data_IF_123323774244
#
_entry.id   IF_123323774244
#
_cell.length_a   1.000
_cell.length_b   1.000
_cell.length_c   1.000
_cell.angle_alpha   90.00
_cell.angle_beta   90.00
_cell.angle_gamma   90.00
#
_symmetry.space_group_name_H-M   'P 1'
#
loop_
_entity.id
_entity.type
_entity.pdbx_description
1 polymer ?
#
# COMPACT_ATOMS: atom_id res chain seq x y z
N UNK A 1 12.55 -16.64 -0.25
CA UNK A 1 13.58 -15.27 -0.61
C UNK A 1 12.87 -14.61 0.45
N UNK A 2 11.31 -14.69 0.73
CA UNK A 2 10.62 -14.32 1.95
C UNK A 2 11.39 -14.65 2.98
N UNK A 3 11.45 -16.10 3.73
CA UNK A 3 12.13 -16.12 4.83
C UNK A 3 13.15 -15.42 5.19
N UNK A 4 14.48 -15.38 4.33
CA UNK A 4 15.60 -14.69 4.29
C UNK A 4 15.27 -13.40 4.33
N UNK A 5 14.30 -12.73 3.78
CA UNK A 5 14.37 -11.54 3.76
C UNK A 5 13.84 -10.73 5.46
N UNK A 6 12.87 -12.31 6.02
CA UNK A 6 12.21 -11.70 7.09
C UNK A 6 13.47 -12.04 8.65
N UNK A 7 14.31 -12.91 8.12
CA UNK A 7 15.58 -13.12 9.36
C UNK A 7 16.45 -11.79 9.40
N UNK A 8 16.99 -11.42 7.83
CA UNK A 8 17.76 -9.83 7.84
C UNK A 8 17.01 -8.91 8.18
N UNK A 9 15.68 -8.55 8.51
CA UNK A 9 14.72 -7.58 8.99
C UNK A 9 14.77 -7.57 10.43
N UNK A 10 14.97 -8.89 10.74
CA UNK A 10 14.98 -9.43 12.35
C UNK A 10 15.72 -8.76 12.78
N UNK A 11 17.30 -9.37 12.35
CA UNK A 11 18.75 -9.01 12.71
C UNK A 11 18.74 -7.34 12.52
N UNK A 12 18.53 -6.66 11.56
CA UNK A 12 18.48 -5.31 11.68
C UNK A 12 17.65 -4.55 12.96
N UNK A 13 16.51 -5.19 12.94
CA UNK A 13 15.82 -4.62 13.96
C UNK A 13 16.47 -4.51 15.49
N UNK A 14 17.05 -5.95 15.56
CA UNK A 14 17.87 -6.41 17.05
C UNK A 14 19.15 -5.54 16.97
N UNK A 15 19.75 -5.11 15.63
CA UNK A 15 21.16 -3.72 15.89
C UNK A 15 20.48 -2.40 16.32
N UNK A 16 19.23 -2.15 15.43
CA UNK A 16 18.80 -0.56 15.69
C UNK A 16 18.48 -0.31 16.78
N UNK A 17 17.51 -1.34 17.23
CA UNK A 17 17.42 -1.25 18.60
C UNK A 17 17.84 -1.08 19.68
N UNK A 18 19.15 -1.74 19.93
CA UNK A 18 20.52 -1.67 20.37
C UNK A 18 21.12 -0.33 20.64
N UNK A 19 21.30 0.66 19.33
CA UNK A 19 21.61 1.31 19.08
C UNK A 19 20.65 3.00 18.78
N UNK A 20 19.51 2.56 19.46
CA UNK A 20 18.71 3.56 19.56
C UNK A 20 18.15 4.42 18.62
N UNK A 21 18.65 3.72 17.24
CA UNK A 21 18.30 4.65 15.50
C UNK A 21 16.71 4.32 15.51
N UNK A 22 15.48 5.35 15.89
CA UNK A 22 14.00 4.99 16.16
C UNK A 22 13.61 4.94 15.05
N UNK A 23 14.02 5.75 14.03
CA UNK A 23 13.40 6.04 12.10
C UNK A 23 13.81 4.53 12.05
N UNK A 24 14.51 3.89 11.95
CA UNK A 24 14.79 3.01 11.41
C UNK A 24 14.08 1.60 12.23
N UNK A 25 14.27 1.62 13.65
CA UNK A 25 13.44 0.69 14.14
C UNK A 25 11.83 0.51 13.11
N UNK A 26 11.15 1.72 13.28
CA UNK A 26 10.20 2.16 12.91
C UNK A 26 10.27 1.82 11.52
N UNK A 27 10.95 1.81 10.39
CA UNK A 27 10.86 1.19 9.22
C UNK A 27 10.93 -0.07 8.86
N UNK A 28 11.75 -0.95 9.64
CA UNK A 28 12.03 -2.14 9.72
C UNK A 28 11.16 -2.83 10.30
N UNK A 29 9.85 -2.23 11.08
CA UNK A 29 8.52 -3.21 11.70
C UNK A 29 7.54 -2.44 10.70
N UNK A 30 7.40 -1.55 9.89
CA UNK A 30 6.54 -1.88 8.70
C UNK A 30 7.01 -2.53 7.45
N UNK A 31 8.39 -2.85 7.25
CA UNK A 31 8.74 -4.19 6.58
C UNK A 31 7.92 -5.57 6.49
N UNK A 32 8.29 -5.44 8.03
CA UNK A 32 7.63 -6.68 8.46
C UNK A 32 6.26 -7.28 8.28
N UNK A 33 5.86 -5.75 8.70
CA UNK A 33 4.16 -6.00 8.71
C UNK A 33 4.10 -6.57 7.43
N UNK A 34 4.50 -5.57 6.41
CA UNK A 34 3.99 -5.92 4.92
C UNK A 34 4.52 -7.17 4.52
N UNK A 35 5.58 -7.76 4.47
CA UNK A 35 5.85 -8.95 4.64
C UNK A 35 5.14 -10.41 5.07
N UNK A 36 4.94 -10.13 6.27
CA UNK A 36 3.85 -10.88 6.27
C UNK A 36 2.30 -11.11 6.30
N UNK A 37 2.02 -9.70 5.84
CA UNK A 37 0.83 -9.28 4.82
C UNK A 37 0.83 -10.42 3.86
N UNK A 38 2.09 -10.14 2.56
CA UNK A 38 2.34 -11.31 1.73
C UNK A 38 2.25 -12.25 1.82
N UNK A 39 3.05 -12.97 2.85
CA UNK A 39 2.85 -14.11 2.97
C UNK A 39 1.79 -14.67 3.39
N UNK A 40 0.77 -14.07 3.76
CA UNK A 40 -0.65 -13.75 4.58
C UNK A 40 -0.66 -14.83 5.54
N UNK A 41 0.52 -14.53 6.29
CA UNK A 41 0.55 -14.56 7.67
C UNK A 41 -0.22 -13.58 8.99
N UNK A 42 -1.21 -13.46 8.91
CA UNK A 42 -2.07 -12.44 9.73
C UNK A 42 -1.45 -12.30 10.95
N UNK A 43 -1.43 -13.65 11.61
CA UNK A 43 -1.29 -13.72 12.82
C UNK A 43 0.21 -12.95 13.30
N UNK A 44 1.06 -13.36 12.75
CA UNK A 44 2.36 -12.38 12.80
C UNK A 44 2.57 -11.42 12.40
N UNK A 45 2.06 -10.57 11.41
CA UNK A 45 1.22 -9.32 11.18
C UNK A 45 0.87 -8.46 12.19
N UNK A 46 0.13 -9.14 12.78
CA UNK A 46 -0.75 -8.64 13.97
C UNK A 46 0.47 -8.55 15.27
N UNK A 47 1.12 -9.43 15.22
CA UNK A 47 2.87 -9.57 16.68
C UNK A 47 3.68 -8.05 16.14
N UNK A 48 4.14 -8.02 14.72
CA UNK A 48 4.93 -7.36 14.43
C UNK A 48 4.14 -5.59 14.80
N UNK A 49 2.60 -5.66 14.61
CA UNK A 49 1.79 -4.40 14.47
C UNK A 49 1.36 -4.00 16.38
N UNK A 50 1.74 -5.04 17.19
CA UNK A 50 1.78 -5.06 18.65
C UNK A 50 2.83 -4.07 19.23
N UNK A 51 4.36 -4.65 18.72
CA UNK A 51 5.27 -4.30 18.79
C UNK A 51 5.82 -2.93 18.29
N UNK A 52 5.42 -2.55 17.03
CA UNK A 52 4.95 -1.63 16.66
C UNK A 52 4.25 -0.25 16.74
N UNK A 53 2.75 -1.05 17.69
CA UNK A 53 2.34 0.30 18.82
C UNK A 53 3.24 0.38 19.59
N UNK A 54 3.78 -0.61 21.25
CA UNK A 54 4.43 0.04 21.46
C UNK A 54 5.59 1.10 21.84
N UNK A 55 6.03 1.01 20.20
CA UNK A 55 7.54 1.37 20.00
C UNK A 55 6.70 2.55 19.77
N UNK A 56 5.49 2.97 18.61
CA UNK A 56 5.10 4.30 18.67
C UNK A 56 4.11 5.15 19.32
N UNK A 57 3.96 4.81 20.93
CA UNK A 57 3.68 5.04 22.00
C UNK A 57 4.79 6.29 22.60
N UNK A 58 5.67 5.48 22.82
CA UNK A 58 6.84 5.72 23.84
C UNK A 58 7.85 6.67 22.48
N UNK A 59 7.49 6.98 21.26
CA UNK A 59 9.13 7.78 20.14
C UNK A 59 8.02 7.67 18.86
N UNK A 60 6.94 7.25 18.73
CA UNK A 60 6.08 7.70 17.72
C UNK A 60 5.90 9.22 17.08
N UNK A 61 6.61 9.76 16.17
CA UNK A 61 6.41 11.44 15.49
C UNK A 61 6.74 10.94 13.94
N UNK A 62 5.85 12.12 13.40
CA UNK A 62 6.18 12.41 11.76
C UNK A 62 5.85 11.15 10.83
N UNK A 63 6.71 10.59 10.15
CA UNK A 63 7.00 9.53 9.92
C UNK A 63 6.56 8.11 10.20
N UNK A 64 7.36 8.04 11.55
CA UNK A 64 6.67 6.48 12.01
C UNK A 64 5.46 6.45 12.77
N UNK A 65 4.73 7.32 13.04
CA UNK A 65 3.18 7.55 13.33
C UNK A 65 2.58 7.17 12.26
N UNK A 66 2.98 7.88 10.75
CA UNK A 66 2.32 7.63 9.45
C UNK A 66 2.06 5.98 9.26
N UNK A 67 3.74 5.34 9.48
CA UNK A 67 4.15 3.94 9.03
C UNK A 67 3.16 3.13 9.70
N UNK A 68 2.56 3.74 11.48
CA UNK A 68 1.99 2.69 12.18
C UNK A 68 0.62 3.14 11.50
N UNK A 69 0.06 3.49 11.64
CA UNK A 69 -1.33 4.05 11.43
C UNK A 69 -1.97 3.07 9.40
N UNK A 70 -0.82 3.34 8.80
CA UNK A 70 -0.93 2.60 7.50
C UNK A 70 -0.63 0.83 7.80
N UNK A 71 0.28 0.87 8.77
CA UNK A 71 0.31 -1.01 9.13
C UNK A 71 -1.12 -1.30 9.95
N UNK A 72 -1.90 -0.24 10.84
CA UNK A 72 -2.73 -0.90 11.31
C UNK A 72 -4.37 -0.97 10.12
N UNK A 73 -3.97 -0.04 8.92
CA UNK A 73 -5.51 -0.04 8.09
C UNK A 73 -4.93 -1.29 6.99
N UNK A 74 -3.71 -1.40 6.70
CA UNK A 74 -3.84 -3.19 5.76
C UNK A 74 -3.92 -4.10 6.90
N UNK A 75 -3.91 -4.05 8.05
CA UNK A 75 -3.91 -5.24 9.13
C UNK A 75 -5.63 -5.31 9.36
N UNK A 76 -5.95 -4.28 8.78
CA UNK A 76 -7.89 -4.08 9.30
C UNK A 76 -8.56 -4.38 7.91
N UNK A 77 -7.82 -3.97 6.99
CA UNK A 77 -8.16 -4.20 5.29
C UNK A 77 -8.42 -6.05 5.39
N UNK A 78 -7.20 -6.25 5.95
CA UNK A 78 -7.31 -7.93 5.65
C UNK A 78 -8.25 -8.54 6.37
N UNK A 79 -9.09 -8.15 6.71
CA UNK A 79 -10.16 -8.46 7.85
C UNK A 79 -11.54 -8.65 6.66
N UNK A 80 -11.91 -10.05 6.90
CA UNK A 80 -13.44 -10.12 6.42
C UNK A 80 -14.40 -9.45 7.08
N UNK A 81 -14.42 -8.72 7.75
CA UNK A 81 -15.49 -8.19 8.94
C UNK A 81 -15.48 -6.63 7.85
N UNK A 82 -16.71 -6.28 7.61
CA UNK A 82 -17.10 -4.85 6.74
C UNK A 82 -16.60 -3.84 8.12
N UNK A 83 -17.08 -3.95 9.45
CA UNK A 83 -16.50 -3.06 10.10
C UNK A 83 -14.62 -2.58 10.07
N UNK A 84 -13.79 -3.60 10.13
CA UNK A 84 -12.88 -3.84 10.00
C UNK A 84 -12.38 -2.72 8.50
N UNK A 85 -13.19 -3.08 7.87
CA UNK A 85 -12.68 -2.43 5.92
C UNK A 85 -13.25 -0.81 6.39
N UNK A 86 -14.17 -0.48 6.86
CA UNK A 86 -14.63 0.75 7.33
C UNK A 86 -13.83 1.62 8.02
N UNK A 87 -13.16 0.91 9.14
CA UNK A 87 -12.03 1.74 10.13
C UNK A 87 -10.71 1.52 9.14
N UNK A 88 -10.25 0.74 8.25
CA UNK A 88 -9.35 0.92 7.57
C UNK A 88 -9.39 2.11 7.12
N UNK A 89 -10.25 2.19 6.01
CA UNK A 89 -10.75 3.61 4.68
C UNK A 89 -10.49 4.73 5.93
N UNK A 90 -11.05 4.86 6.86
CA UNK A 90 -10.63 5.85 7.68
C UNK A 90 -9.36 6.38 8.16
N UNK A 91 -8.98 5.32 8.48
CA UNK A 91 -7.44 5.72 8.66
C UNK A 91 -6.97 5.85 7.43
N UNK A 92 -7.04 5.69 6.24
CA UNK A 92 -6.34 6.07 4.67
C UNK A 92 -6.67 7.10 4.51
N UNK A 93 -8.05 7.67 4.71
CA UNK A 93 -8.84 8.87 4.37
C UNK A 93 -7.80 10.26 5.58
N UNK A 94 -7.83 9.96 6.00
CA UNK A 94 -7.47 10.73 7.59
C UNK A 94 -5.51 11.12 7.38
N UNK A 95 -4.51 9.74 6.83
CA UNK A 95 -3.24 9.57 6.20
C UNK A 95 -3.16 10.65 5.14
N UNK A 96 -3.99 10.39 4.06
CA UNK A 96 -4.02 11.62 2.91
C UNK A 96 -4.20 12.83 3.08
N UNK A 97 -5.47 13.14 4.05
CA UNK A 97 -5.71 14.58 4.43
C UNK A 97 -4.62 14.99 5.16
N UNK A 98 -3.76 14.29 5.83
CA UNK A 98 -2.92 15.00 6.57
C UNK A 98 -1.30 15.15 5.67
N UNK A 99 -1.42 14.66 4.43
CA UNK A 99 -0.12 14.77 3.65
C UNK A 99 -0.42 16.04 3.00
N UNK A 100 -1.80 16.10 2.61
CA UNK A 100 -2.36 17.40 1.73
C UNK A 100 -2.19 18.64 2.23
N UNK A 101 -2.77 18.46 4.09
CA UNK A 101 -2.33 19.81 4.71
C UNK A 101 -0.84 19.79 4.93
N UNK A 102 0.05 19.32 4.55
CA UNK A 102 1.59 19.20 4.99
C UNK A 102 1.74 18.96 6.52
N UNK A 103 1.13 18.33 7.35
CA UNK A 103 1.10 17.99 8.57
C UNK A 103 2.11 17.31 8.63
N UNK A 104 2.09 15.75 7.46
CA UNK A 104 2.88 14.71 7.42
C UNK A 104 3.81 14.87 5.99
N UNK A 105 4.77 14.47 5.98
CA UNK A 105 6.11 14.82 4.61
C UNK A 105 5.88 12.85 4.68
N UNK A 106 5.52 11.99 4.58
CA UNK A 106 5.79 10.59 4.39
C UNK A 106 6.68 10.59 2.46
N UNK A 107 7.38 9.24 2.88
CA UNK A 107 8.20 9.55 1.45
C UNK A 107 7.30 9.12 0.42
N UNK A 108 7.20 9.87 -0.82
CA UNK A 108 6.22 9.89 -1.85
C UNK A 108 5.61 8.42 -2.22
N UNK A 109 6.74 7.57 -2.07
CA UNK A 109 6.14 6.01 -2.47
C UNK A 109 5.05 5.86 -1.37
N UNK A 110 5.33 6.44 -0.49
CA UNK A 110 3.73 5.86 0.84
C UNK A 110 2.58 6.73 0.36
N UNK A 111 2.78 7.68 0.02
CA UNK A 111 1.56 8.30 -0.51
C UNK A 111 0.54 7.72 -1.44
N UNK A 112 1.55 7.18 -2.70
CA UNK A 112 0.30 6.14 -3.37
C UNK A 112 0.43 4.85 -3.05
N UNK A 113 0.97 3.87 -1.89
CA UNK A 113 0.28 3.06 -1.52
C UNK A 113 -0.65 3.55 -0.67
N UNK A 114 -0.96 4.41 0.19
CA UNK A 114 -1.88 4.77 0.68
C UNK A 114 -3.18 4.98 -0.37
N UNK A 115 -3.29 5.89 -0.95
CA UNK A 115 -3.69 5.50 -2.27
C UNK A 115 -4.55 4.64 -2.92
N UNK A 116 -3.20 3.33 -3.31
CA UNK A 116 -3.53 2.41 -4.06
C UNK A 116 -4.63 1.55 -3.07
N UNK A 117 -4.26 1.48 -1.35
CA UNK A 117 -5.34 0.47 -0.56
C UNK A 117 -6.31 1.26 -0.37
N UNK A 118 -6.64 2.61 -0.64
CA UNK A 118 -8.20 3.55 -0.18
C UNK A 118 -8.61 3.18 -2.00
N UNK A 119 -8.37 3.33 -2.72
CA UNK A 119 -9.21 2.54 -4.23
C UNK A 119 -9.38 1.25 -3.88
N UNK A 120 -8.75 0.29 -3.42
CA UNK A 120 -8.88 -1.16 -3.16
C UNK A 120 -10.48 -1.35 -2.32
N UNK A 121 -10.55 -0.30 -1.46
CA UNK A 121 -11.49 -0.62 -0.56
C UNK A 121 -12.57 -0.03 -0.95
N UNK A 122 -12.95 1.10 -1.49
CA UNK A 122 -13.84 2.20 -2.76
C UNK A 122 -14.20 0.92 -3.81
N UNK A 123 -13.01 0.22 -4.57
CA UNK A 123 -14.18 -0.61 -5.30
C UNK A 123 -14.51 -1.82 -5.11
N UNK A 124 -13.80 -2.58 -3.55
CA UNK A 124 -14.73 -3.31 -2.77
C UNK A 124 -16.15 -2.81 -2.23
N UNK A 125 -16.36 -1.54 -2.13
CA UNK A 125 -17.63 -0.99 -1.87
C UNK A 125 -18.60 -0.75 -2.84
N UNK A 126 -18.14 -0.72 -3.68
CA UNK A 126 -18.90 -0.41 -5.02
C UNK A 126 -19.14 -1.68 -5.62
N UNK A 127 -18.49 -2.70 -5.34
CA UNK A 127 -18.83 -3.82 -5.80
C UNK A 127 -19.76 -4.22 -4.92
N UNK A 128 -20.25 -3.89 -3.53
CA UNK A 128 -20.89 -4.81 -2.55
C UNK A 128 -21.64 -3.95 -2.45
N UNK A 129 -22.13 -2.77 -2.97
CA UNK A 129 -23.44 -1.66 -2.75
C UNK A 129 -24.00 -1.34 -4.19
N UNK A 130 -22.95 -1.71 -5.17
CA UNK A 130 -23.40 -0.79 -6.35
C UNK A 130 -23.48 0.51 -6.45
N UNK A 131 -23.40 1.15 -5.22
CA UNK A 131 -23.48 2.90 -4.57
C UNK A 131 -22.31 3.26 -6.00
N UNK A 132 -22.87 4.09 -7.15
CA UNK A 132 -22.21 4.85 -8.38
C UNK A 132 -21.64 5.93 -8.13
N UNK A 133 -22.33 6.43 -6.67
CA UNK A 133 -21.71 8.13 -5.87
C UNK A 133 -19.83 7.51 -5.76
N UNK A 134 -19.68 6.27 -5.20
CA UNK A 134 -18.26 6.07 -4.85
C UNK A 134 -17.30 5.92 -6.23
N UNK A 135 -18.09 6.14 -7.40
CA UNK A 135 -17.13 6.64 -8.60
C UNK A 135 -16.42 7.74 -8.70
N UNK A 136 -17.26 8.88 -7.91
CA UNK A 136 -17.04 9.92 -8.30
C UNK A 136 -15.27 9.94 -6.96
N UNK A 137 -15.36 9.51 -6.23
CA UNK A 137 -14.19 8.97 -5.29
C UNK A 137 -12.51 8.23 -5.81
N UNK A 138 -13.00 7.18 -6.66
CA UNK A 138 -12.20 6.51 -6.91
C UNK A 138 -11.58 6.95 -8.34
N UNK A 139 -12.34 7.79 -9.06
CA UNK A 139 -11.37 8.57 -10.67
C UNK A 139 -10.89 9.02 -10.20
N UNK A 140 -10.87 10.13 -9.32
CA UNK A 140 -9.91 11.31 -8.84
C UNK A 140 -8.39 10.58 -8.47
N UNK A 141 -9.01 9.45 -7.10
CA UNK A 141 -7.72 8.75 -7.08
C UNK A 141 -6.66 8.42 -8.38
N UNK A 142 -7.41 7.43 -9.19
CA UNK A 142 -6.95 6.78 -10.18
C UNK A 142 -5.89 7.26 -11.25
N UNK A 143 -6.77 8.92 -11.84
CA UNK A 143 -6.18 9.64 -12.15
C UNK A 143 -4.63 10.81 -11.93
N UNK A 144 -4.66 11.17 -10.34
CA UNK A 144 -3.78 11.18 -9.79
C UNK A 144 -2.47 9.98 -9.49
N UNK A 145 -2.85 8.90 -9.38
CA UNK A 145 -2.35 7.76 -9.09
C UNK A 145 -1.25 7.41 -10.87
N UNK A 146 -2.32 7.68 -12.21
CA UNK A 146 -1.51 7.51 -13.17
C UNK A 146 -0.52 8.42 -13.48
N UNK A 147 -0.91 9.49 -13.42
CA UNK A 147 0.06 11.37 -13.61
C UNK A 147 1.36 10.84 -12.60
N UNK A 148 1.36 10.30 -11.64
CA UNK A 148 2.07 10.17 -11.24
C UNK A 148 3.05 8.52 -11.39
N UNK A 149 2.40 7.83 -11.85
CA UNK A 149 3.55 6.73 -12.48
C UNK A 149 4.02 7.15 -14.06
N UNK A 150 3.39 8.17 -14.28
CA UNK A 150 3.46 8.58 -15.68
C UNK A 150 5.04 9.27 -15.65
N UNK A 151 4.93 10.34 -14.56
CA UNK A 151 5.90 11.69 -14.16
C UNK A 151 6.84 10.67 -13.84
N UNK A 152 7.16 10.06 -12.72
CA UNK A 152 8.21 9.18 -12.38
C UNK A 152 8.67 7.47 -13.41
N UNK A 153 8.15 7.35 -14.39
CA UNK A 153 8.57 6.50 -14.96
C UNK A 153 8.58 5.03 -14.85
N UNK A 154 7.90 5.05 -13.30
CA UNK A 154 7.51 4.13 -13.02
C UNK A 154 6.49 2.62 -12.90
N UNK A 155 7.37 1.62 -14.10
CA UNK A 155 6.91 0.47 -14.35
C UNK A 155 5.98 -0.25 -13.40
N UNK A 156 6.30 0.05 -11.77
CA UNK A 156 5.78 -1.04 -11.37
C UNK A 156 4.18 -0.56 -10.72
N UNK A 157 4.18 1.15 -10.33
CA UNK A 157 3.53 2.24 -9.90
C UNK A 157 2.19 1.98 -11.73
N UNK A 158 2.63 2.01 -12.76
CA UNK A 158 2.22 2.07 -13.71
C UNK A 158 1.44 0.95 -14.36
N UNK A 159 1.44 -0.33 -14.15
CA UNK A 159 1.13 -1.67 -13.49
C UNK A 159 0.36 -1.69 -12.59
N UNK A 160 0.29 -1.74 -11.04
CA UNK A 160 -0.72 -1.25 -10.30
C UNK A 160 -1.75 -0.36 -10.51
N UNK A 161 -1.83 0.78 -10.82
CA UNK A 161 -3.10 1.68 -11.29
C UNK A 161 -3.86 1.44 -12.71
N UNK A 162 -2.95 0.37 -13.33
CA UNK A 162 -3.64 -0.19 -14.69
C UNK A 162 -4.45 -1.26 -14.54
N UNK A 163 -4.24 -2.68 -13.22
CA UNK A 163 -5.06 -2.85 -12.25
C UNK A 163 -6.38 -2.77 -12.35
N UNK A 164 -6.08 -0.95 -10.95
CA UNK A 164 -7.29 -0.46 -10.50
C UNK A 164 -8.06 -0.24 -11.53
N UNK A 165 -7.66 0.15 -12.90
CA UNK A 165 -8.17 0.59 -13.88
C UNK A 165 -9.13 -0.93 -14.71
N UNK A 166 -8.66 -2.10 -14.70
CA UNK A 166 -8.92 -3.06 -14.99
C UNK A 166 -10.02 -3.25 -14.00
N UNK A 167 -10.29 -3.71 -12.30
CA UNK A 167 -10.67 -4.16 -11.46
C UNK A 167 -12.17 -2.94 -11.99
N UNK A 168 -12.35 -1.58 -11.58
CA UNK A 168 -13.22 -1.05 -12.10
C UNK A 168 -14.20 -0.91 -13.24
N UNK A 169 -13.46 -0.89 -14.46
CA UNK A 169 -13.81 -1.28 -15.79
C UNK A 169 -14.75 -2.73 -15.60
N UNK A 170 -14.00 -3.52 -14.71
CA UNK A 170 -15.37 -4.88 -14.38
C UNK A 170 -16.27 -5.01 -13.61
N UNK A 171 -16.20 -4.17 -12.71
CA UNK A 171 -17.60 -3.72 -11.98
C UNK A 171 -18.52 -2.91 -12.90
N UNK A 172 -17.77 -2.12 -13.47
CA UNK A 172 -18.93 -1.37 -13.86
C UNK A 172 -19.75 -2.00 -16.03
N UNK A 173 -19.12 -3.18 -15.78
CA UNK A 173 -19.28 -4.17 -16.51
C UNK A 173 -18.67 -3.63 -18.30
N UNK A 174 -17.70 -2.98 -18.30
CA UNK A 174 -16.77 -2.71 -19.60
C UNK A 174 -15.89 -4.13 -19.76
N UNK A 175 -16.50 -4.77 -20.31
CA UNK A 175 -15.77 -5.75 -19.99
C UNK A 175 -14.31 -5.12 -21.18
N UNK A 176 -14.61 -4.99 -22.49
CA UNK A 176 -13.35 -4.67 -23.68
C UNK A 176 -12.90 -3.55 -22.95
N UNK A 177 -13.02 -3.06 -21.88
CA UNK A 177 -11.95 -1.71 -21.41
C UNK A 177 -10.88 -2.10 -20.37
N UNK A 178 -11.46 -3.34 -19.28
CA UNK A 178 -11.14 -4.12 -18.68
C UNK A 178 -9.71 -4.79 -19.40
N UNK A 179 -10.16 -5.58 -20.33
CA UNK A 179 -9.05 -6.51 -21.01
C UNK A 179 -7.96 -5.67 -21.63
N UNK A 180 -8.33 -4.39 -22.13
CA UNK A 180 -7.29 -3.82 -22.88
C UNK A 180 -6.40 -3.29 -21.68
N UNK A 181 -7.16 -2.30 -20.38
CA UNK A 181 -6.29 -2.08 -18.99
C UNK A 181 -5.23 -3.47 -18.47
N UNK A 182 -5.53 -4.92 -18.41
CA UNK A 182 -5.08 -5.73 -18.67
C UNK A 182 -3.84 -5.84 -19.46
N UNK A 183 -4.23 -6.14 -20.72
CA UNK A 183 -2.61 -6.11 -21.48
C UNK A 183 -2.05 -5.10 -21.31
N UNK A 184 -2.40 -3.99 -21.10
CA UNK A 184 -1.74 -2.66 -21.08
C UNK A 184 -0.17 -3.18 -19.91
N UNK A 185 -0.94 -3.89 -18.47
CA UNK A 185 -0.15 -4.08 -17.10
C UNK A 185 0.82 -4.98 -17.88
N UNK A 186 0.07 -6.39 -18.40
CA UNK A 186 0.89 -7.11 -18.80
C UNK A 186 2.12 -6.74 -19.73
N UNK A 187 2.13 -5.76 -20.68
CA UNK A 187 3.11 -5.59 -21.59
C UNK A 187 3.99 -4.43 -21.14
N UNK A 188 3.86 -3.90 -20.51
CA UNK A 188 4.73 -3.17 -19.17
C UNK A 188 5.58 -3.78 -18.37
N UNK A 189 4.64 -4.77 -17.62
CA UNK A 189 5.59 -5.65 -16.52
C UNK A 189 6.60 -6.47 -17.55
N UNK A 190 6.67 -7.13 -19.04
CA UNK A 190 7.04 -7.44 -19.64
C UNK A 190 8.14 -7.28 -19.67
N UNK A 191 7.87 -5.86 -20.03
CA UNK A 191 9.00 -4.84 -20.84
C UNK A 191 10.14 -4.36 -19.30
N UNK A 192 9.41 -4.38 -18.04
CA UNK A 192 10.20 -3.64 -17.00
C UNK A 192 11.33 -4.91 -16.94
N UNK A 193 10.90 -6.18 -17.05
CA UNK A 193 11.63 -7.36 -16.84
C UNK A 193 13.14 -7.44 -17.89
N UNK A 194 12.53 -7.08 -19.12
CA UNK A 194 13.31 -7.15 -20.24
C UNK A 194 14.33 -5.99 -19.59
N UNK A 195 14.00 -4.97 -19.33
CA UNK A 195 15.09 -3.85 -19.30
C UNK A 195 16.28 -4.49 -17.69
N UNK A 196 15.34 -5.10 -16.88
CA UNK A 196 15.93 -5.46 -15.91
C UNK A 196 17.31 -6.17 -16.21
N UNK A 197 17.04 -7.34 -17.18
CA UNK A 197 17.88 -8.58 -17.36
C UNK A 197 19.13 -7.67 -18.37
N UNK A 198 19.05 -6.92 -19.27
CA UNK A 198 20.52 -6.19 -19.96
C UNK A 198 21.07 -5.10 -19.02
N UNK A 199 20.31 -4.91 -17.82
CA UNK A 199 21.39 -4.26 -16.75
C UNK A 199 22.49 -4.98 -15.97
N UNK A 200 21.89 -5.96 -16.04
CA UNK A 200 22.53 -7.32 -15.16
C UNK A 200 23.77 -7.98 -15.78
N UNK A 201 24.10 -7.53 -16.98
CA UNK A 201 24.85 -7.88 -18.34
C UNK A 201 25.96 -7.04 -18.67
#
# INVERSE_FOLDING_TARGET
>A
EFDKAEEYLMKSLKLYGSIQLTTFVGKTLYFLIRLSLRKKSINQARDYLKLFHKFNVERGEGTISFHYQLCNALILKSSPRLHDKTEAEKILRDLLNKVEQGDIMPQFSDEIFVSIHLCELLLSELEMTNEMTVLGEIEPIIINLLKYAETRRSYYWFVEVKILQAKLSLITFEMVKSQRFLTQAQHTFSKSVTARAQLSQ
#
